data_IF_247768477145
#
_entry.id   IF_247768477145
#
_cell.length_a   1.000
_cell.length_b   1.000
_cell.length_c   1.000
_cell.angle_alpha   90.00
_cell.angle_beta   90.00
_cell.angle_gamma   90.00
#
_symmetry.space_group_name_H-M   'P 1'
#
loop_
_entity.id
_entity.type
_entity.pdbx_description
1 polymer ?
#
# COMPACT_ATOMS: atom_id res chain seq x y z
N UNK A 1 -15.42 -16.14 8.18
CA UNK A 1 -14.48 -14.75 8.35
C UNK A 1 -13.63 -15.29 6.90
N UNK A 2 -13.62 -14.05 6.16
CA UNK A 2 -12.44 -13.76 5.18
C UNK A 2 -11.67 -13.21 5.47
N UNK A 3 -10.54 -13.44 5.42
CA UNK A 3 -8.65 -12.69 5.33
C UNK A 3 -8.12 -12.48 4.20
N UNK A 4 -8.27 -11.28 3.63
CA UNK A 4 -7.76 -10.66 2.66
C UNK A 4 -5.94 -10.35 2.84
N UNK A 5 -5.14 -10.95 1.91
CA UNK A 5 -3.98 -10.97 1.85
C UNK A 5 -3.05 -10.41 0.52
N UNK A 6 -2.36 -9.14 0.63
CA UNK A 6 -2.12 -8.44 -0.37
C UNK A 6 -0.71 -8.56 -0.26
N UNK A 7 -0.33 -8.97 -1.93
CA UNK A 7 0.81 -9.37 -2.03
C UNK A 7 1.05 -7.76 -3.26
N UNK A 8 2.67 -7.99 -3.47
CA UNK A 8 3.17 -7.19 -4.57
C UNK A 8 3.46 -7.58 -5.48
N UNK A 9 2.88 -7.37 -6.58
CA UNK A 9 3.22 -7.64 -8.42
C UNK A 9 5.14 -7.04 -8.57
N UNK A 10 5.55 -8.52 -9.28
CA UNK A 10 7.44 -7.94 -9.89
C UNK A 10 7.81 -7.83 -8.68
N UNK A 11 8.04 -7.33 -7.25
CA UNK A 11 9.09 -6.98 -6.76
C UNK A 11 8.42 -7.97 -5.26
N UNK A 12 9.58 -8.38 -4.80
CA UNK A 12 10.01 -8.37 -3.44
C UNK A 12 9.38 -7.64 -2.04
N UNK A 13 8.77 -7.81 -1.08
CA UNK A 13 8.26 -6.50 -0.43
C UNK A 13 9.26 -6.57 0.91
N UNK A 14 10.26 -5.72 1.32
CA UNK A 14 11.14 -5.41 2.02
C UNK A 14 10.38 -4.55 3.18
N UNK A 15 11.00 -4.67 4.60
CA UNK A 15 10.61 -4.49 5.65
C UNK A 15 10.17 -2.82 5.36
N UNK A 16 11.18 -2.02 5.16
CA UNK A 16 11.09 -0.61 4.74
C UNK A 16 9.72 -0.09 3.86
N UNK A 17 9.50 -0.76 2.69
CA UNK A 17 8.89 -0.81 1.60
C UNK A 17 7.52 -1.22 2.32
N UNK A 18 7.26 -2.58 2.80
CA UNK A 18 6.33 -2.54 3.62
C UNK A 18 5.55 -1.51 5.06
N UNK A 19 6.39 -1.26 5.61
CA UNK A 19 6.04 0.02 6.60
C UNK A 19 5.41 1.12 5.69
N UNK A 20 5.96 1.68 5.12
CA UNK A 20 5.38 2.84 4.13
C UNK A 20 3.88 2.21 3.06
N UNK A 21 4.02 1.49 2.81
CA UNK A 21 2.93 1.13 1.67
C UNK A 21 1.57 0.62 3.02
N UNK A 22 2.20 -0.07 4.19
CA UNK A 22 0.83 -0.30 5.00
C UNK A 22 0.40 0.92 5.52
N UNK A 23 1.38 2.31 5.72
CA UNK A 23 1.12 3.30 6.55
C UNK A 23 0.04 3.40 5.36
N UNK A 24 0.30 3.82 4.10
CA UNK A 24 -0.33 4.46 3.42
C UNK A 24 -1.74 3.59 3.14
N UNK A 25 -1.72 2.25 3.05
CA UNK A 25 -3.16 1.89 2.54
C UNK A 25 -4.19 1.97 4.34
N UNK A 26 -3.31 2.11 5.47
CA UNK A 26 -3.83 2.46 6.62
C UNK A 26 -4.57 3.79 6.54
N UNK A 27 -4.20 4.66 5.74
CA UNK A 27 -4.61 6.21 5.66
C UNK A 27 -5.61 6.36 4.83
N UNK A 28 -5.35 5.25 3.48
CA UNK A 28 -6.15 5.12 2.25
C UNK A 28 -7.72 4.69 3.30
N UNK A 29 -7.53 3.65 3.92
CA UNK A 29 -9.09 3.09 4.50
C UNK A 29 -9.27 3.51 5.38
N UNK A 30 -8.34 4.69 6.18
CA UNK A 30 -9.28 5.38 7.48
C UNK A 30 -10.60 5.59 7.96
N UNK A 31 -11.38 6.00 6.83
CA UNK A 31 -12.89 5.91 6.76
C UNK A 31 -13.84 5.34 6.90
N UNK A 32 -13.17 3.48 6.33
CA UNK A 32 -13.82 2.40 6.39
C UNK A 32 -13.54 1.70 7.53
N UNK A 33 -14.52 1.59 7.87
CA UNK A 33 -14.80 0.30 9.53
C UNK A 33 -15.42 -1.36 8.90
N UNK A 34 -15.19 -1.70 10.15
CA UNK A 34 -15.84 -3.13 9.76
C UNK A 34 -17.17 -3.39 9.18
N UNK A 35 -18.03 -2.39 9.35
CA UNK A 35 -19.33 -2.41 8.72
C UNK A 35 -19.28 -2.49 6.89
N UNK A 36 -18.17 -1.85 6.46
CA UNK A 36 -18.23 -1.44 5.48
C UNK A 36 -17.77 -2.80 4.39
N UNK A 37 -17.46 -3.96 5.11
CA UNK A 37 -16.63 -5.18 4.74
C UNK A 37 -16.09 -5.18 3.43
N UNK A 38 -14.62 -4.69 3.16
CA UNK A 38 -13.75 -4.78 2.26
C UNK A 38 -13.39 -6.13 1.63
N UNK A 39 -14.39 -6.40 0.33
CA UNK A 39 -14.63 -7.73 -0.13
C UNK A 39 -13.82 -7.70 -1.32
N UNK A 40 -13.66 -8.44 -2.02
CA UNK A 40 -12.78 -9.10 -2.91
C UNK A 40 -13.60 -8.22 -4.33
N UNK A 41 -14.45 -7.99 -4.14
CA UNK A 41 -14.92 -6.58 -5.19
C UNK A 41 -14.45 -5.29 -5.15
N UNK A 42 -14.68 -4.85 -4.13
CA UNK A 42 -14.13 -3.61 -4.07
C UNK A 42 -12.56 -3.56 -3.62
N UNK A 43 -11.91 -4.62 -3.30
CA UNK A 43 -10.88 -4.28 -3.09
C UNK A 43 -9.40 -3.73 -4.46
N UNK A 44 -10.12 -4.27 -5.59
CA UNK A 44 -9.70 -3.50 -6.61
C UNK A 44 -9.68 -2.18 -6.86
N UNK A 45 -10.76 -1.71 -6.33
CA UNK A 45 -11.36 -0.27 -6.89
C UNK A 45 -10.54 0.61 -5.67
N UNK A 46 -10.07 0.47 -4.67
CA UNK A 46 -9.27 1.02 -3.94
C UNK A 46 -7.93 1.54 -4.42
N UNK A 47 -7.77 2.83 -4.70
CA UNK A 47 -6.57 3.28 -4.95
C UNK A 47 -5.58 4.14 -3.79
N UNK A 48 -4.33 3.92 -4.11
CA UNK A 48 -3.10 4.41 -3.15
C UNK A 48 -2.01 5.50 -4.44
N UNK A 49 -1.53 6.58 -3.67
CA UNK A 49 -0.92 7.35 -4.44
C UNK A 49 0.39 6.87 -3.82
N UNK A 50 1.26 6.79 -4.63
CA UNK A 50 2.90 6.48 -4.33
C UNK A 50 3.64 7.88 -5.26
N UNK A 51 4.88 8.06 -4.54
CA UNK A 51 5.84 8.71 -5.19
C UNK A 51 6.66 8.18 -6.40
N UNK A 52 6.75 9.22 -7.14
CA UNK A 52 7.37 8.41 -8.65
C UNK A 52 8.90 8.32 -8.98
N UNK A 53 9.58 8.56 -9.46
CA UNK A 53 10.59 8.66 -9.71
C UNK A 53 10.95 9.50 -11.06
N UNK A 54 12.26 9.86 -11.68
CA UNK A 54 12.04 10.97 -13.25
C UNK A 54 12.01 9.44 -13.96
N UNK A 55 11.73 8.29 -14.34
CA UNK A 55 11.31 7.20 -14.90
C UNK A 55 9.40 7.16 -15.02
N UNK A 56 9.22 7.79 -14.16
CA UNK A 56 7.69 7.86 -13.69
C UNK A 56 7.11 6.52 -13.25
N UNK A 57 7.74 5.76 -12.75
CA UNK A 57 7.75 4.37 -12.04
C UNK A 57 7.63 4.66 -10.89
N UNK A 58 7.04 3.98 -9.23
CA UNK A 58 6.91 4.34 -8.15
C UNK A 58 8.80 4.59 -7.70
N UNK A 59 8.71 5.22 -6.94
CA UNK A 59 10.16 5.52 -6.00
C UNK A 59 10.05 4.44 -5.16
N UNK A 60 10.86 3.30 -4.74
CA UNK A 60 11.06 2.52 -4.31
C UNK A 60 12.23 3.08 -2.90
N UNK A 61 13.33 3.84 -3.86
CA UNK A 61 14.15 4.31 -3.03
C UNK A 61 14.08 5.23 -2.05
N UNK A 62 13.32 6.01 -2.58
CA UNK A 62 12.32 7.07 -1.55
C UNK A 62 11.63 6.33 -0.32
N UNK A 63 11.10 5.38 -0.97
CA UNK A 63 9.96 4.37 0.17
C UNK A 63 10.78 4.09 1.29
N UNK A 64 12.04 3.36 0.68
CA UNK A 64 13.07 2.94 2.38
C UNK A 64 13.48 3.35 3.02
N UNK A 65 14.01 5.12 2.07
CA UNK A 65 14.44 6.04 3.20
C UNK A 65 14.06 6.77 4.01
N UNK A 66 12.76 6.49 3.48
CA UNK A 66 11.48 7.52 4.18
C UNK A 66 11.36 7.44 5.58
N UNK A 67 12.00 6.34 6.44
CA UNK A 67 12.05 6.32 8.20
C UNK A 67 13.46 7.26 8.56
N UNK A 68 14.24 7.30 7.98
CA UNK A 68 15.79 7.75 8.50
C UNK A 68 15.57 9.51 7.89
N UNK A 69 14.52 10.12 7.71
CA UNK A 69 13.88 11.60 7.89
C UNK A 69 13.56 11.82 9.37
#
# INVERSE_FOLDING_TARGET
MKIHCLKLKNKELNKEVAFYLTSIIRQALKNTEYKDQISSTVLPDIKIKLPIDSRGTPDWNYMERYRDR
#
